data_IF_662303332916
#
_entry.id   IF_662303332916
#
_cell.length_a   1.000
_cell.length_b   1.000
_cell.length_c   1.000
_cell.angle_alpha   90.00
_cell.angle_beta   90.00
_cell.angle_gamma   90.00
#
_symmetry.space_group_name_H-M   'P 1'
#
loop_
_entity.id
_entity.type
_entity.pdbx_description
1 polymer ?
#
# COMPACT_ATOMS: atom_id res chain seq x y z
N UNK A 1 14.89 7.43 0.43
CA UNK A 1 13.74 7.26 1.84
C UNK A 1 13.60 6.02 1.82
N UNK A 2 13.36 4.92 2.90
CA UNK A 2 13.04 3.92 3.48
C UNK A 2 11.73 3.54 2.45
N UNK A 3 11.93 2.39 1.99
CA UNK A 3 10.68 2.01 1.18
C UNK A 3 9.45 1.13 2.12
N UNK A 4 8.10 1.33 2.20
CA UNK A 4 7.29 0.89 2.56
C UNK A 4 6.45 -0.26 1.57
N UNK A 5 6.09 -1.29 2.42
CA UNK A 5 5.12 -1.89 1.64
C UNK A 5 3.59 -1.66 2.22
N UNK A 6 2.19 -1.26 1.45
CA UNK A 6 1.07 -0.94 1.57
C UNK A 6 0.40 -1.93 0.98
N UNK A 7 0.10 -2.57 1.96
CA UNK A 7 -0.97 -3.69 1.85
C UNK A 7 -2.30 -3.09 1.73
N UNK A 8 -3.18 -3.03 0.78
CA UNK A 8 -4.32 -2.46 0.46
C UNK A 8 -5.32 -4.28 -0.13
N UNK A 9 -6.66 -4.07 0.93
CA UNK A 9 -8.12 -5.03 0.31
C UNK A 9 -8.18 -4.05 -0.80
N UNK A 10 -8.60 -5.09 -1.62
CA UNK A 10 -9.48 -4.64 -2.76
C UNK A 10 -10.40 -5.93 -3.23
N UNK A 11 -11.43 -5.58 -3.60
CA UNK A 11 -12.75 -6.39 -3.58
C UNK A 11 -13.18 -6.79 -2.66
N UNK A 12 -14.74 -6.14 -1.76
CA UNK A 12 -15.13 -6.48 -0.63
C UNK A 12 -14.32 -7.15 0.55
N UNK A 13 -13.13 -6.48 0.36
CA UNK A 13 -11.74 -7.22 0.84
C UNK A 13 -11.50 -8.57 0.92
N UNK A 14 -11.88 -9.49 -0.48
CA UNK A 14 -11.73 -10.60 -0.44
C UNK A 14 -10.00 -10.54 -1.24
N UNK A 15 -9.32 -9.43 -1.62
CA UNK A 15 -8.32 -9.94 -2.48
C UNK A 15 -7.36 -8.97 -1.65
N UNK A 16 -6.00 -9.14 -1.85
CA UNK A 16 -4.75 -8.02 -1.06
C UNK A 16 -3.87 -7.80 -1.73
N UNK A 17 -3.68 -6.51 -2.56
CA UNK A 17 -2.43 -6.40 -3.37
C UNK A 17 -1.50 -5.20 -2.13
N UNK A 18 -0.33 -5.56 -2.74
CA UNK A 18 0.73 -4.99 -2.11
C UNK A 18 1.28 -3.93 -2.85
N UNK A 19 1.47 -2.62 -2.47
CA UNK A 19 2.56 -1.69 -3.43
C UNK A 19 3.39 -1.19 -2.47
N UNK A 20 5.00 -1.29 -3.10
CA UNK A 20 5.84 -1.04 -2.87
C UNK A 20 6.22 0.54 -2.78
N UNK A 21 6.50 1.60 -1.76
CA UNK A 21 6.33 2.85 -2.11
C UNK A 21 7.11 3.29 -1.36
N UNK A 22 7.91 4.95 -1.50
CA UNK A 22 8.68 5.24 -0.40
C UNK A 22 8.03 6.37 0.29
N UNK A 23 8.48 6.05 1.30
CA UNK A 23 7.74 6.71 2.60
C UNK A 23 8.56 6.09 3.82
N UNK A 24 7.84 6.94 5.04
CA UNK A 24 8.26 7.01 6.26
C UNK A 24 7.39 6.33 7.12
N UNK A 25 7.53 4.98 8.18
CA UNK A 25 6.72 4.71 8.69
C UNK A 25 6.17 4.97 9.52
N UNK A 26 6.87 6.16 10.08
CA UNK A 26 6.25 7.15 11.08
C UNK A 26 5.21 8.43 10.57
N UNK A 27 5.24 8.16 9.38
CA UNK A 27 4.25 9.04 8.44
C UNK A 27 4.10 8.56 7.66
N UNK A 28 3.38 7.60 7.63
CA UNK A 28 2.38 6.32 6.16
C UNK A 28 1.75 7.61 5.28
N UNK A 29 1.03 8.08 5.59
CA UNK A 29 -0.03 8.75 4.79
C UNK A 29 0.07 9.28 3.28
N UNK A 30 1.41 9.60 3.18
CA UNK A 30 2.07 9.79 1.97
C UNK A 30 1.91 7.93 1.26
N UNK A 31 2.37 7.47 1.48
CA UNK A 31 2.49 5.86 0.91
C UNK A 31 1.51 5.17 1.37
N UNK A 32 0.29 5.70 1.91
CA UNK A 32 -1.17 4.91 1.68
C UNK A 32 -1.81 6.12 0.39
N UNK A 33 -1.71 6.74 1.00
CA UNK A 33 -2.34 7.96 -0.78
C UNK A 33 -1.80 7.17 -1.78
N UNK A 34 -0.24 7.03 -2.03
CA UNK A 34 0.29 6.84 -3.01
C UNK A 34 -0.02 5.28 -3.71
N UNK A 35 -0.52 4.22 -2.57
CA UNK A 35 -0.68 3.09 -2.64
C UNK A 35 -2.09 3.25 -3.47
N UNK A 36 -3.10 4.14 -2.59
CA UNK A 36 -4.63 3.71 -3.08
C UNK A 36 -4.57 4.85 -4.32
N UNK A 37 -3.77 5.46 -4.90
CA UNK A 37 -4.00 6.11 -6.34
C UNK A 37 -3.12 5.02 -7.86
N UNK A 38 -2.48 4.41 -7.21
CA UNK A 38 -1.69 3.33 -8.21
C UNK A 38 -2.94 1.82 -8.18
N UNK A 39 -3.55 1.62 -6.72
CA UNK A 39 -5.07 1.02 -7.49
C UNK A 39 -5.73 1.51 -7.49
N UNK A 40 -6.66 2.73 -7.99
CA UNK A 40 -7.36 3.27 -8.63
C UNK A 40 -6.74 3.33 -10.28
N UNK A 41 -5.75 3.67 -10.41
CA UNK A 41 -4.78 3.68 -11.92
C UNK A 41 -5.01 2.29 -12.42
N UNK A 42 -5.33 1.00 -11.28
CA UNK A 42 -5.27 0.07 -11.96
C UNK A 42 -6.39 -0.79 -12.24
N UNK A 43 -7.66 -0.01 -11.94
CA UNK A 43 -9.01 -0.08 -11.73
C UNK A 43 -9.79 -0.58 -10.46
N UNK A 44 -9.35 -0.37 -9.60
CA UNK A 44 -10.08 -0.70 -7.87
C UNK A 44 -10.05 0.28 -7.41
N UNK A 45 -11.78 0.42 -8.19
CA UNK A 45 -12.88 1.12 -7.05
C UNK A 45 -12.67 1.65 -5.21
N UNK A 46 -12.80 0.38 -4.62
CA UNK A 46 -12.69 0.43 -3.41
C UNK A 46 -11.85 -0.44 -3.20
N UNK A 47 -10.93 0.56 -2.09
CA UNK A 47 -9.26 -0.27 -1.56
C UNK A 47 -9.54 0.31 0.01
N UNK A 48 -9.50 -0.55 0.29
CA UNK A 48 -9.30 -0.38 2.34
C UNK A 48 -7.94 -1.13 2.78
N UNK A 49 -7.61 0.10 3.29
CA UNK A 49 -6.15 -0.26 4.04
C UNK A 49 -6.17 -1.42 4.78
N UNK A 50 -4.94 -2.74 4.23
CA UNK A 50 -5.03 -3.76 5.51
C UNK A 50 -4.14 -3.80 6.66
N UNK A 51 -2.87 -3.09 5.91
CA UNK A 51 -1.43 -3.00 6.37
C UNK A 51 -0.17 -2.08 6.29
N UNK A 52 0.21 -1.46 6.88
CA UNK A 52 1.79 -0.79 6.19
C UNK A 52 3.03 -1.33 6.98
N UNK A 53 3.88 -1.80 6.35
CA UNK A 53 5.28 -2.08 6.95
C UNK A 53 6.24 -1.82 5.98
N UNK A 54 7.51 -1.87 7.09
CA UNK A 54 8.84 -1.61 6.39
C UNK A 54 9.01 -2.41 5.57
N UNK A 55 9.74 -1.98 4.25
CA UNK A 55 10.14 -3.31 3.13
C UNK A 55 11.25 -4.03 3.66
N UNK A 56 11.19 -5.19 4.23
CA UNK A 56 11.92 -6.03 4.62
C UNK A 56 13.24 -5.99 3.56
N UNK A 57 14.22 -6.08 3.91
CA UNK A 57 15.68 -5.88 2.50
C UNK A 57 15.98 -7.75 2.39
N UNK A 58 15.42 -8.36 1.12
CA UNK A 58 15.77 -9.60 0.63
C UNK A 58 17.10 -10.29 1.28
N UNK A 59 17.00 -11.16 2.26
CA UNK A 59 18.17 -11.64 2.46
C UNK A 59 19.24 -12.25 1.29
#
# INVERSE_FOLDING_TARGET
MPKLDVKLWVDDRTDVVTYTVDGDLKRPGDAIERAREEAASEGYDEVNLKEVSLREPAQ
#
